data_IF_673139581023
#
_entry.id   IF_673139581023
#
_cell.length_a   1.000
_cell.length_b   1.000
_cell.length_c   1.000
_cell.angle_alpha   90.00
_cell.angle_beta   90.00
_cell.angle_gamma   90.00
#
_symmetry.space_group_name_H-M   'P 1'
#
loop_
_entity.id
_entity.type
_entity.pdbx_description
1 polymer ?
#
# COMPACT_ATOMS: atom_id res chain seq x y z
N UNK A 1 -59.48 -16.47 92.45
CA UNK A 1 -59.71 -15.26 93.39
C UNK A 1 -59.98 -13.90 92.83
N UNK A 2 -61.10 -13.28 92.60
CA UNK A 2 -61.60 -12.04 92.99
C UNK A 2 -60.97 -11.06 92.73
N UNK A 3 -61.39 -9.91 92.13
CA UNK A 3 -63.23 -9.24 92.30
C UNK A 3 -62.91 -8.33 91.01
N UNK A 4 -63.47 -7.43 90.37
CA UNK A 4 -65.05 -7.00 90.46
C UNK A 4 -64.65 -5.49 90.68
N UNK A 5 -64.50 -4.18 89.71
CA UNK A 5 -65.89 -4.02 89.85
C UNK A 5 -65.82 -2.43 89.07
N UNK A 6 -66.90 -2.06 88.29
CA UNK A 6 -67.68 -0.76 88.13
C UNK A 6 -66.82 0.58 88.28
N UNK A 7 -66.99 1.32 87.62
CA UNK A 7 -68.35 2.53 86.62
C UNK A 7 -67.88 3.59 86.26
N UNK A 8 -68.88 3.95 85.38
CA UNK A 8 -69.56 4.93 85.32
C UNK A 8 -68.83 6.36 84.78
N UNK A 9 -69.78 6.88 83.70
CA UNK A 9 -69.94 8.03 82.86
C UNK A 9 -68.80 8.85 83.32
N UNK A 10 -68.38 10.13 82.39
CA UNK A 10 -69.17 11.43 81.94
C UNK A 10 -68.51 11.72 80.59
N UNK A 11 -69.65 12.31 79.58
CA UNK A 11 -69.71 13.08 78.93
C UNK A 11 -68.89 14.27 79.00
N UNK A 12 -67.65 14.50 77.91
CA UNK A 12 -67.14 16.20 77.68
C UNK A 12 -67.03 15.98 76.56
N UNK A 13 -67.95 16.74 75.51
CA UNK A 13 -67.44 17.06 74.01
C UNK A 13 -66.47 18.04 73.90
N UNK A 14 -65.43 17.51 73.04
CA UNK A 14 -64.35 19.09 73.12
C UNK A 14 -64.59 18.35 71.72
N UNK A 15 -64.66 19.89 70.84
CA UNK A 15 -64.56 20.12 69.51
C UNK A 15 -62.82 20.44 69.10
N UNK A 16 -62.52 19.77 68.66
CA UNK A 16 -60.76 20.45 68.39
C UNK A 16 -61.41 20.04 66.94
N UNK A 17 -60.73 21.55 66.02
CA UNK A 17 -60.40 22.22 64.99
C UNK A 17 -59.24 21.02 64.79
N UNK A 18 -59.27 20.47 63.47
CA UNK A 18 -57.96 19.49 62.84
C UNK A 18 -58.07 20.49 61.61
N UNK A 19 -56.58 21.13 61.63
CA UNK A 19 -56.22 22.28 60.44
C UNK A 19 -55.53 20.98 59.18
N UNK A 20 -56.63 20.65 58.56
CA UNK A 20 -55.95 19.71 57.61
C UNK A 20 -54.48 20.63 57.00
N UNK A 21 -53.70 20.01 57.16
CA UNK A 21 -52.19 20.56 56.32
C UNK A 21 -52.14 20.00 54.95
N UNK A 22 -52.96 20.78 54.25
CA UNK A 22 -52.72 20.15 53.04
C UNK A 22 -51.55 20.41 51.98
N UNK A 23 -51.00 18.59 52.27
CA UNK A 23 -49.50 18.70 51.37
C UNK A 23 -50.21 18.65 49.79
N UNK A 24 -49.52 19.98 49.68
CA UNK A 24 -49.35 19.91 48.22
C UNK A 24 -48.59 19.55 47.17
N UNK A 25 -49.64 18.30 46.50
CA UNK A 25 -49.01 17.06 45.79
C UNK A 25 -48.34 18.02 44.45
N UNK A 26 -47.44 18.38 44.59
CA UNK A 26 -46.33 18.15 43.43
C UNK A 26 -47.15 18.48 42.10
N UNK A 27 -47.69 18.87 40.91
CA UNK A 27 -48.40 19.06 40.06
C UNK A 27 -47.52 18.23 38.96
N UNK A 28 -47.90 16.21 39.57
CA UNK A 28 -47.16 15.54 38.55
C UNK A 28 -48.45 15.76 36.78
N UNK A 29 -47.44 16.17 35.88
CA UNK A 29 -48.39 16.14 34.06
C UNK A 29 -49.26 14.87 34.12
N UNK A 30 -50.58 14.78 33.70
CA UNK A 30 -51.02 13.65 33.61
C UNK A 30 -49.99 12.17 33.09
N UNK A 31 -50.44 11.33 33.00
CA UNK A 31 -49.31 10.27 32.67
C UNK A 31 -49.85 9.84 31.39
N UNK A 32 -50.98 10.21 30.28
CA UNK A 32 -51.24 10.65 29.03
C UNK A 32 -50.49 11.98 28.39
N UNK A 33 -49.47 12.80 29.06
CA UNK A 33 -48.88 13.86 28.31
C UNK A 33 -47.36 13.17 28.68
N UNK A 34 -46.94 12.04 29.29
CA UNK A 34 -45.36 11.49 29.54
C UNK A 34 -44.96 11.07 28.37
N UNK A 35 -43.91 11.35 27.93
CA UNK A 35 -43.30 10.60 26.81
C UNK A 35 -41.82 9.89 27.85
N UNK A 36 -42.21 8.32 27.26
CA UNK A 36 -41.17 7.50 27.80
C UNK A 36 -39.89 6.84 27.06
N UNK A 37 -38.56 7.23 26.95
CA UNK A 37 -37.68 6.90 26.20
C UNK A 37 -36.70 5.70 27.11
N UNK A 38 -37.13 4.46 26.49
CA UNK A 38 -35.80 3.49 26.67
C UNK A 38 -34.64 3.41 25.77
N UNK A 39 -33.89 3.31 26.55
CA UNK A 39 -32.52 2.77 26.39
C UNK A 39 -32.13 1.72 26.20
N UNK A 40 -32.03 0.99 25.29
CA UNK A 40 -31.30 -0.30 25.23
C UNK A 40 -29.87 -0.59 25.58
N UNK A 41 -29.39 -1.39 26.12
CA UNK A 41 -27.97 -1.58 26.43
C UNK A 41 -27.14 -1.39 25.36
N UNK A 42 -27.87 -2.05 24.17
CA UNK A 42 -26.74 -1.82 23.21
C UNK A 42 -27.92 -1.81 21.88
N UNK A 43 -27.51 -0.65 20.80
CA UNK A 43 -27.83 -0.35 19.78
C UNK A 43 -26.77 -0.72 18.38
N UNK A 44 -27.55 -1.27 16.99
CA UNK A 44 -26.27 -0.87 15.81
C UNK A 44 -27.24 -0.08 14.99
N UNK A 45 -26.41 0.90 14.23
CA UNK A 45 -27.13 1.97 13.78
C UNK A 45 -26.01 1.75 12.10
N UNK A 46 -26.51 2.24 11.35
CA UNK A 46 -26.11 1.95 9.40
C UNK A 46 -25.63 2.99 9.25
N UNK A 47 -26.20 4.31 9.62
CA UNK A 47 -26.19 5.66 8.96
C UNK A 47 -24.79 6.48 9.82
N UNK A 48 -24.90 7.69 8.35
CA UNK A 48 -23.64 8.36 9.39
C UNK A 48 -23.83 9.42 10.29
N UNK A 49 -25.55 9.65 10.21
CA UNK A 49 -26.24 9.98 11.92
C UNK A 49 -26.94 9.35 12.01
N UNK A 50 -27.13 9.59 13.40
CA UNK A 50 -28.28 8.15 14.14
C UNK A 50 -29.43 9.61 15.23
N UNK A 51 -30.55 8.80 14.64
CA UNK A 51 -31.65 9.25 15.72
C UNK A 51 -31.91 8.80 16.53
N UNK A 52 -32.58 9.51 17.49
CA UNK A 52 -32.78 8.87 18.56
C UNK A 52 -34.00 7.80 18.87
N UNK A 53 -35.13 7.50 17.36
CA UNK A 53 -35.76 6.77 17.29
C UNK A 53 -34.90 5.46 16.92
N UNK A 54 -33.80 5.32 16.37
CA UNK A 54 -33.27 4.50 15.94
C UNK A 54 -32.26 3.58 17.35
N UNK A 55 -32.37 4.65 18.43
CA UNK A 55 -31.09 3.97 19.38
C UNK A 55 -31.94 3.89 21.00
N UNK A 56 -33.42 4.48 21.02
CA UNK A 56 -34.45 3.86 21.91
C UNK A 56 -35.60 3.59 21.75
N UNK A 57 -36.55 2.93 22.32
CA UNK A 57 -37.78 2.63 21.99
C UNK A 57 -38.57 4.12 22.84
N UNK A 58 -39.60 4.86 22.24
CA UNK A 58 -40.31 5.96 22.51
C UNK A 58 -41.53 5.48 22.68
N UNK A 59 -42.25 5.52 24.08
CA UNK A 59 -43.54 5.38 24.23
C UNK A 59 -44.26 6.41 24.76
N UNK A 60 -45.96 6.96 24.62
CA UNK A 60 -46.73 7.37 25.52
C UNK A 60 -46.16 9.03 24.33
N UNK A 61 -47.64 9.93 25.06
CA UNK A 61 -47.97 11.18 24.25
C UNK A 61 -48.49 11.02 23.01
N UNK A 62 -48.16 12.28 22.32
CA UNK A 62 -49.01 12.05 20.98
C UNK A 62 -48.46 11.57 19.79
N UNK A 63 -49.07 10.81 18.60
CA UNK A 63 -48.39 10.45 17.76
C UNK A 63 -47.67 11.28 16.64
N UNK A 64 -48.23 12.42 16.83
CA UNK A 64 -47.35 13.57 15.95
C UNK A 64 -46.09 14.39 16.49
N UNK A 65 -45.93 14.01 18.00
CA UNK A 65 -44.98 14.56 18.69
C UNK A 65 -44.23 13.40 18.42
N UNK A 66 -43.86 11.97 19.31
CA UNK A 66 -43.30 10.95 19.19
C UNK A 66 -42.60 10.52 17.71
N UNK A 67 -43.27 11.16 16.51
CA UNK A 67 -42.81 11.05 15.41
C UNK A 67 -41.85 12.15 14.75
N UNK A 68 -41.56 13.30 15.73
CA UNK A 68 -41.17 14.26 15.27
C UNK A 68 -40.03 13.89 16.52
N UNK A 69 -40.24 13.41 17.41
CA UNK A 69 -38.85 13.20 18.70
C UNK A 69 -38.44 12.15 18.01
N UNK A 70 -38.73 11.24 17.70
CA UNK A 70 -38.28 9.89 16.59
C UNK A 70 -36.92 10.60 15.83
N UNK A 71 -37.04 11.91 15.08
CA UNK A 71 -36.73 11.99 14.05
C UNK A 71 -35.27 12.76 14.33
N UNK A 72 -35.32 13.23 15.86
CA UNK A 72 -34.26 13.85 16.58
C UNK A 72 -32.89 13.69 16.07
N UNK A 73 -32.44 14.02 15.30
CA UNK A 73 -30.56 13.80 14.64
C UNK A 73 -29.70 13.99 16.78
N UNK A 74 -29.24 13.11 17.14
CA UNK A 74 -29.00 12.90 18.04
C UNK A 74 -27.09 13.51 18.44
N UNK A 75 -26.49 12.63 17.02
CA UNK A 75 -25.28 12.87 16.74
C UNK A 75 -24.75 12.24 15.52
N UNK A 76 -23.68 12.20 15.51
CA UNK A 76 -22.89 11.77 14.47
C UNK A 76 -22.53 10.28 14.84
N UNK A 77 -22.11 9.25 13.90
CA UNK A 77 -22.13 7.79 14.33
C UNK A 77 -20.84 7.74 14.20
N UNK A 78 -20.37 6.40 15.33
CA UNK A 78 -18.92 6.23 14.89
C UNK A 78 -18.18 6.21 13.69
N UNK A 79 -17.19 5.95 13.64
CA UNK A 79 -16.27 5.00 12.33
C UNK A 79 -16.89 3.62 12.54
N UNK A 80 -17.66 2.75 11.08
CA UNK A 80 -17.66 1.93 11.07
C UNK A 80 -17.11 0.70 11.91
N UNK A 81 -17.71 -0.27 12.69
CA UNK A 81 -17.03 -0.97 13.69
C UNK A 81 -16.74 -0.83 15.28
N UNK A 82 -16.35 0.74 15.10
CA UNK A 82 -16.22 1.26 16.74
C UNK A 82 -17.80 1.75 17.36
N UNK A 83 -17.13 1.77 18.44
CA UNK A 83 -18.52 1.78 19.75
C UNK A 83 -18.52 3.21 19.98
N UNK A 84 -19.83 3.59 20.88
CA UNK A 84 -19.55 4.66 21.74
C UNK A 84 -20.70 5.53 22.19
N UNK A 85 -20.87 5.77 23.29
CA UNK A 85 -21.83 5.59 24.76
C UNK A 85 -22.63 6.89 24.62
N UNK A 86 -24.08 6.77 24.32
CA UNK A 86 -25.07 7.65 23.97
C UNK A 86 -25.41 7.86 25.99
N UNK A 87 -25.33 8.81 26.34
CA UNK A 87 -25.82 8.90 27.93
C UNK A 87 -27.53 9.75 27.70
N UNK A 88 -28.07 9.32 28.26
CA UNK A 88 -29.29 10.35 29.06
C UNK A 88 -29.06 11.42 29.04
N UNK A 89 -28.08 12.35 29.58
CA UNK A 89 -27.94 13.35 29.75
C UNK A 89 -27.46 14.02 28.08
N UNK A 90 -26.70 13.15 27.05
CA UNK A 90 -26.90 13.83 25.64
C UNK A 90 -27.95 14.06 25.27
N UNK A 91 -28.90 13.36 25.53
CA UNK A 91 -30.22 12.78 24.53
C UNK A 91 -31.16 14.38 25.50
N UNK A 92 -31.04 14.76 26.35
CA UNK A 92 -31.41 15.61 27.18
C UNK A 92 -31.31 16.63 26.58
N UNK A 93 -29.60 17.38 26.29
CA UNK A 93 -29.19 18.42 26.02
C UNK A 93 -29.72 18.47 24.54
N UNK A 94 -29.73 17.48 23.60
CA UNK A 94 -30.34 17.64 22.14
C UNK A 94 -31.66 18.11 22.01
N UNK A 95 -32.47 17.75 22.89
CA UNK A 95 -34.05 17.46 22.86
C UNK A 95 -34.10 19.21 23.57
N UNK A 96 -33.06 19.59 24.16
CA UNK A 96 -33.17 20.92 24.82
C UNK A 96 -32.98 21.78 23.08
N UNK A 97 -31.65 21.82 22.94
CA UNK A 97 -31.64 22.48 21.79
C UNK A 97 -32.50 22.39 20.21
N UNK A 98 -33.67 21.60 20.59
CA UNK A 98 -35.03 21.71 19.67
C UNK A 98 -35.77 22.47 20.41
N UNK A 99 -35.41 22.98 21.28
CA UNK A 99 -36.56 23.68 22.21
C UNK A 99 -37.80 23.06 22.26
N UNK A 100 -37.61 21.96 23.07
CA UNK A 100 -38.46 20.63 23.05
C UNK A 100 -38.29 20.60 24.78
N UNK A 101 -39.68 20.66 25.23
CA UNK A 101 -39.98 20.84 26.96
C UNK A 101 -39.11 19.11 27.16
N UNK A 102 -38.37 19.42 27.93
CA UNK A 102 -37.86 18.14 28.44
C UNK A 102 -38.55 17.14 29.99
N UNK A 103 -39.31 18.22 30.17
CA UNK A 103 -40.09 18.02 31.44
C UNK A 103 -40.67 16.80 31.29
N UNK A 104 -41.40 16.51 30.00
CA UNK A 104 -42.41 15.66 30.00
C UNK A 104 -41.77 14.25 29.58
N UNK A 105 -40.38 14.22 29.68
CA UNK A 105 -39.47 12.79 29.43
C UNK A 105 -39.37 11.91 30.72
N UNK A 106 -39.39 11.20 30.55
CA UNK A 106 -39.20 9.70 31.41
C UNK A 106 -38.06 8.66 30.51
N UNK A 107 -37.01 8.82 31.05
CA UNK A 107 -36.20 7.59 31.07
C UNK A 107 -35.97 6.28 32.14
N UNK A 108 -37.15 5.42 31.78
CA UNK A 108 -36.62 4.11 32.72
C UNK A 108 -35.54 3.41 31.97
N UNK A 109 -35.13 2.72 33.06
CA UNK A 109 -34.16 1.61 32.40
C UNK A 109 -32.68 2.09 33.01
N UNK A 110 -32.14 1.87 31.06
CA UNK A 110 -30.27 2.00 31.71
C UNK A 110 -30.49 3.79 31.37
N UNK A 111 -29.26 4.54 31.97
CA UNK A 111 -28.62 5.57 31.49
C UNK A 111 -28.31 6.22 30.67
N UNK A 112 -27.70 4.53 29.66
CA UNK A 112 -26.91 4.63 28.94
C UNK A 112 -26.91 3.78 27.93
N UNK A 113 -26.66 3.77 26.49
CA UNK A 113 -26.77 2.65 25.71
C UNK A 113 -25.56 2.91 24.61
N UNK A 114 -24.93 2.03 24.53
CA UNK A 114 -23.72 1.25 23.20
C UNK A 114 -24.12 1.42 22.14
N UNK A 115 -23.85 2.25 21.18
CA UNK A 115 -24.40 2.30 20.14
C UNK A 115 -22.80 1.71 19.24
N UNK A 116 -23.41 1.03 18.52
CA UNK A 116 -22.25 0.07 17.37
C UNK A 116 -22.53 0.48 16.09
N UNK A 117 -21.85 0.99 15.21
CA UNK A 117 -22.10 1.33 13.66
C UNK A 117 -21.54 -0.33 12.94
N UNK A 118 -22.52 -0.43 12.27
CA UNK A 118 -22.52 -1.82 11.51
C UNK A 118 -21.50 -1.43 10.41
N UNK A 119 -20.55 -2.51 10.17
CA UNK A 119 -19.52 -2.37 9.30
C UNK A 119 -19.01 -3.78 8.67
N UNK A 120 -18.89 -3.57 7.34
CA UNK A 120 -17.93 -4.62 6.70
C UNK A 120 -16.72 -4.73 6.98
N UNK A 121 -16.31 -5.75 6.87
CA UNK A 121 -15.10 -6.14 7.83
C UNK A 121 -14.41 -6.52 6.50
N UNK A 122 -13.32 -6.25 5.79
CA UNK A 122 -12.33 -6.89 4.78
C UNK A 122 -11.27 -7.30 5.41
N UNK A 123 -10.57 -8.41 5.28
CA UNK A 123 -9.60 -8.89 5.32
C UNK A 123 -8.19 -8.18 4.83
N UNK A 124 -7.34 -8.00 5.62
CA UNK A 124 -6.17 -7.44 5.24
C UNK A 124 -5.36 -8.34 3.97
N UNK A 125 -5.26 -9.75 4.52
CA UNK A 125 -4.96 -10.98 3.38
C UNK A 125 -5.53 -10.78 2.25
N UNK A 126 -6.81 -10.73 2.24
CA UNK A 126 -8.16 -10.62 1.07
C UNK A 126 -7.76 -9.18 -0.01
N UNK A 127 -7.03 -8.01 0.31
CA UNK A 127 -6.34 -7.29 -0.22
C UNK A 127 -5.06 -7.01 -0.57
N UNK A 128 -4.81 -8.00 -0.22
CA UNK A 128 -2.74 -8.60 -0.87
C UNK A 128 -2.88 -9.40 -1.50
N UNK A 129 -4.27 -10.50 -1.71
CA UNK A 129 -4.64 -11.14 -2.68
C UNK A 129 -4.88 -10.50 -4.12
N UNK A 130 -6.05 -9.47 -3.81
CA UNK A 130 -6.11 -8.41 -4.72
C UNK A 130 -5.46 -7.94 -5.39
N UNK A 131 -4.05 -7.72 -4.88
CA UNK A 131 -3.03 -6.90 -5.21
C UNK A 131 -2.15 -7.32 -6.27
N UNK A 132 -2.00 -8.70 -5.49
CA UNK A 132 -0.98 -9.57 -6.19
C UNK A 132 -1.78 -9.73 -7.26
N UNK A 133 -2.98 -10.23 -7.55
CA UNK A 133 -3.97 -10.26 -8.78
C UNK A 133 -3.53 -9.70 -10.14
N UNK A 134 -3.45 -8.37 -9.39
CA UNK A 134 -3.84 -6.89 -10.32
C UNK A 134 -2.11 -7.17 -10.74
N UNK A 135 -1.18 -7.16 -10.09
CA UNK A 135 0.29 -7.06 -10.17
C UNK A 135 0.70 -8.01 -11.59
N UNK A 136 0.36 -9.75 -11.07
CA UNK A 136 -0.03 -10.43 -12.46
C UNK A 136 -0.88 -10.24 -13.54
N UNK A 137 -2.12 -9.82 -13.72
CA UNK A 137 -2.80 -9.45 -14.59
C UNK A 137 -2.22 -8.36 -15.59
N UNK A 138 -1.69 -7.40 -15.26
CA UNK A 138 -1.74 -5.59 -15.54
C UNK A 138 0.23 -6.01 -16.26
N UNK A 139 1.06 -6.97 -15.99
CA UNK A 139 2.45 -7.49 -16.17
C UNK A 139 2.53 -8.44 -16.86
N UNK A 140 2.24 -8.96 -18.06
CA UNK A 140 2.57 -10.06 -19.08
C UNK A 140 3.96 -10.71 -18.86
N UNK A 141 4.31 -10.55 -17.70
CA UNK A 141 6.16 -10.64 -17.46
C UNK A 141 6.17 -12.08 -16.75
N UNK A 142 6.16 -13.40 -16.88
CA UNK A 142 6.35 -14.59 -16.12
C UNK A 142 7.20 -14.56 -15.34
N UNK A 143 8.63 -13.06 -15.51
CA UNK A 143 9.55 -13.33 -14.79
C UNK A 143 9.44 -12.65 -13.68
N UNK A 144 8.52 -11.79 -13.74
CA UNK A 144 8.26 -10.94 -11.96
C UNK A 144 7.88 -11.64 -11.14
N UNK A 145 7.72 -12.00 -9.75
CA UNK A 145 7.72 -12.37 -8.90
C UNK A 145 7.22 -11.47 -7.49
N UNK A 146 6.20 -11.09 -7.98
CA UNK A 146 5.37 -10.05 -6.28
C UNK A 146 5.62 -10.71 -5.17
N UNK A 147 6.01 -10.18 -3.92
CA UNK A 147 6.12 -10.39 -2.61
C UNK A 147 5.16 -8.74 -2.02
N UNK A 148 4.63 -9.39 -1.44
CA UNK A 148 4.26 -8.33 0.12
C UNK A 148 4.95 -8.12 0.89
N UNK A 149 5.51 -6.87 1.49
CA UNK A 149 6.50 -6.42 2.16
C UNK A 149 6.31 -6.40 3.78
N UNK A 150 4.75 -5.95 3.96
CA UNK A 150 4.45 -6.03 5.37
C UNK A 150 2.94 -6.15 5.35
N UNK A 151 2.52 -7.14 6.18
CA UNK A 151 1.18 -7.01 6.35
C UNK A 151 0.17 -6.31 6.29
N UNK A 152 -1.06 -6.79 5.65
CA UNK A 152 -1.62 -5.49 5.67
C UNK A 152 -2.85 -5.64 6.63
N UNK A 153 -3.43 -4.68 7.45
CA UNK A 153 -4.49 -4.37 8.36
C UNK A 153 -6.12 -4.66 8.30
N UNK A 154 -6.48 -5.38 8.83
CA UNK A 154 -8.08 -5.52 8.41
C UNK A 154 -8.53 -4.22 8.68
N UNK A 155 -9.50 -3.58 7.28
CA UNK A 155 -10.38 -2.31 7.14
C UNK A 155 -11.85 -2.88 7.76
N UNK A 156 -12.55 -1.75 8.18
CA UNK A 156 -14.13 -1.98 8.43
C UNK A 156 -14.35 -0.61 7.58
N UNK A 157 -15.84 -0.55 6.86
CA UNK A 157 -16.20 0.10 5.65
C UNK A 157 -17.46 -0.01 5.90
N UNK A 158 -18.23 0.87 5.89
CA UNK A 158 -20.17 1.12 5.97
C UNK A 158 -20.52 0.20 5.16
N UNK A 159 -21.54 -0.45 5.76
CA UNK A 159 -22.48 -1.52 4.96
C UNK A 159 -22.97 -0.79 3.75
N UNK A 160 -22.96 -1.05 2.27
CA UNK A 160 -23.29 -1.11 1.23
C UNK A 160 -22.21 -1.39 -0.08
N UNK A 161 -22.71 -1.20 -1.07
CA UNK A 161 -21.89 -2.40 -2.51
C UNK A 161 -20.58 -1.80 -2.68
N UNK A 162 -19.90 -2.70 -2.29
CA UNK A 162 -18.17 -2.41 -2.40
C UNK A 162 -17.50 -2.26 -3.69
N UNK A 163 -16.65 -1.11 -4.08
CA UNK A 163 -16.18 -1.51 -5.47
C UNK A 163 -14.62 -1.04 -4.65
N UNK A 164 -13.63 -1.07 -5.39
CA UNK A 164 -12.46 -0.79 -5.62
C UNK A 164 -11.85 -0.75 -6.85
N UNK A 165 -10.63 0.42 -6.79
CA UNK A 165 -9.91 0.54 -7.58
C UNK A 165 -8.25 0.20 -7.43
N UNK A 166 -7.49 -0.06 -7.80
CA UNK A 166 -5.82 -0.48 -7.89
C UNK A 166 -5.30 0.55 -8.59
N UNK A 167 -4.25 1.32 -8.23
CA UNK A 167 -3.22 2.46 -9.00
C UNK A 167 -2.07 2.07 -8.46
N UNK A 168 -0.91 2.02 -8.93
CA UNK A 168 0.02 2.05 -8.71
C UNK A 168 0.63 3.52 -8.36
N UNK A 169 1.65 4.11 -6.90
CA UNK A 169 1.88 5.02 -6.83
C UNK A 169 3.16 5.39 -7.37
N UNK A 170 3.56 5.88 -8.53
CA UNK A 170 4.70 6.77 -8.74
C UNK A 170 5.39 5.87 -10.03
N UNK A 171 6.52 6.99 -10.70
CA UNK A 171 7.10 6.85 -12.26
C UNK A 171 7.89 5.72 -11.59
N UNK A 172 8.15 4.31 -12.29
CA UNK A 172 9.51 3.50 -12.25
C UNK A 172 9.70 3.04 -12.80
N UNK A 173 11.23 3.53 -13.24
CA UNK A 173 12.19 3.67 -14.57
C UNK A 173 12.27 1.74 -14.32
N UNK A 174 12.81 1.01 -13.50
CA UNK A 174 13.16 -0.63 -13.49
C UNK A 174 11.78 -1.29 -13.72
N UNK A 175 11.57 -2.36 -13.96
CA UNK A 175 10.65 -3.48 -13.99
C UNK A 175 10.56 -3.70 -12.59
N UNK A 176 11.73 -4.65 -11.92
CA UNK A 176 11.80 -4.78 -10.35
C UNK A 176 11.81 -3.79 -9.79
N UNK A 177 11.77 -4.36 -7.98
CA UNK A 177 12.04 -3.37 -7.18
C UNK A 177 11.03 -3.40 -6.40
N UNK A 178 10.76 -2.05 -5.25
CA UNK A 178 9.69 -1.76 -4.98
C UNK A 178 8.85 -0.94 -5.15
N UNK A 179 7.41 -1.42 -4.86
CA UNK A 179 5.86 -0.58 -5.54
C UNK A 179 5.30 -0.33 -4.12
N UNK A 180 5.11 0.49 -4.45
CA UNK A 180 3.72 0.96 -3.57
C UNK A 180 1.99 0.55 -4.52
N UNK A 181 1.23 -0.07 -4.10
CA UNK A 181 0.08 -0.26 -4.93
C UNK A 181 -1.21 0.19 -3.87
N UNK A 182 -2.25 1.28 -4.42
CA UNK A 182 -2.89 2.18 -3.67
C UNK A 182 -4.29 1.50 -3.97
N UNK A 183 -5.17 1.04 -3.25
CA UNK A 183 -6.22 0.24 -3.00
C UNK A 183 -7.24 1.35 -2.64
N UNK A 184 -8.18 1.71 -3.50
CA UNK A 184 -9.01 3.08 -2.81
C UNK A 184 -10.77 1.92 -3.40
N UNK A 185 -11.30 1.93 -1.74
CA UNK A 185 -12.51 0.98 -1.95
C UNK A 185 -13.57 2.54 -1.43
N UNK A 186 -14.99 2.11 -2.70
CA UNK A 186 -15.95 3.08 -2.78
C UNK A 186 -17.22 2.28 -1.58
N UNK A 187 -18.12 2.83 -1.19
CA UNK A 187 -19.18 2.26 -1.09
C UNK A 187 -20.56 2.96 -1.99
N UNK A 188 -20.85 2.48 -2.61
CA UNK A 188 -22.00 3.16 -3.47
C UNK A 188 -21.87 3.86 -4.04
N UNK A 189 -20.73 3.59 -4.67
CA UNK A 189 -19.81 4.82 -5.97
C UNK A 189 -19.35 5.95 -5.15
N UNK A 190 -18.96 6.14 -3.21
CA UNK A 190 -18.57 7.02 -3.08
C UNK A 190 -17.54 6.06 -2.65
N UNK A 191 -15.78 7.13 -2.63
CA UNK A 191 -14.76 6.62 -2.06
C UNK A 191 -14.85 6.72 -0.58
N UNK A 192 -14.43 5.79 0.20
CA UNK A 192 -14.58 6.07 2.11
C UNK A 192 -13.10 5.54 2.11
N UNK A 193 -12.21 4.66 1.70
CA UNK A 193 -11.32 4.17 2.37
C UNK A 193 -10.34 4.35 1.44
N UNK A 194 -8.50 4.35 1.58
CA UNK A 194 -7.54 4.12 0.69
C UNK A 194 -6.62 3.26 1.33
N UNK A 195 -6.07 2.22 0.80
CA UNK A 195 -5.01 1.22 1.17
C UNK A 195 -3.99 1.70 0.52
N UNK A 196 -2.79 1.50 1.30
CA UNK A 196 -1.90 1.00 0.35
C UNK A 196 -0.84 -0.29 0.78
N UNK A 197 -0.58 -0.67 -0.25
CA UNK A 197 0.07 -1.96 0.18
C UNK A 197 1.34 -1.85 -0.29
N UNK A 198 2.31 -2.44 0.18
CA UNK A 198 3.67 -2.13 0.06
C UNK A 198 4.35 -3.81 -0.49
N UNK A 199 4.87 -3.52 -2.18
CA UNK A 199 4.99 -4.52 -2.76
C UNK A 199 6.83 -4.71 -3.10
N UNK A 200 7.63 -5.66 -3.32
CA UNK A 200 8.54 -6.10 -3.87
C UNK A 200 8.52 -6.84 -5.23
N UNK A 201 8.94 -6.24 -5.70
CA UNK A 201 8.89 -7.38 -8.06
C UNK A 201 10.56 -8.20 -7.96
N UNK A 202 10.25 -8.78 -8.01
CA UNK A 202 11.56 -9.66 -7.90
C UNK A 202 11.44 -9.91 -9.28
N UNK A 203 12.39 -9.48 -10.26
CA UNK A 203 12.61 -10.04 -11.33
C UNK A 203 13.64 -11.44 -12.07
N UNK A 204 13.61 -11.83 -12.32
CA UNK A 204 14.81 -13.02 -12.77
C UNK A 204 14.44 -12.51 -14.05
N UNK A 205 15.98 -12.99 -14.75
CA UNK A 205 16.05 -13.29 -15.99
C UNK A 205 17.19 -14.33 -16.65
N UNK A 206 17.44 -15.02 -17.61
CA UNK A 206 18.33 -15.72 -17.86
C UNK A 206 19.51 -14.81 -18.39
N UNK A 207 20.83 -15.30 -17.59
CA UNK A 207 21.85 -14.49 -18.03
C UNK A 207 23.00 -15.45 -17.71
N UNK A 208 24.00 -15.15 -18.55
CA UNK A 208 25.15 -15.95 -18.61
C UNK A 208 26.67 -15.49 -17.18
N UNK A 209 26.38 -17.16 -17.13
CA UNK A 209 27.91 -17.56 -16.00
C UNK A 209 28.88 -17.78 -16.87
N UNK A 210 30.00 -17.54 -16.00
CA UNK A 210 31.15 -18.34 -16.01
C UNK A 210 30.73 -19.55 -15.65
N UNK A 211 31.16 -20.54 -15.93
CA UNK A 211 31.42 -22.10 -16.14
C UNK A 211 32.52 -22.36 -15.34
N UNK A 212 33.57 -21.82 -15.80
CA UNK A 212 34.92 -22.24 -15.13
C UNK A 212 35.69 -21.27 -14.46
N UNK A 213 37.06 -20.98 -14.09
CA UNK A 213 37.54 -19.40 -14.09
C UNK A 213 37.88 -18.56 -15.40
N UNK A 214 37.79 -17.62 -16.00
CA UNK A 214 37.89 -17.24 -17.16
C UNK A 214 39.11 -16.30 -16.49
N UNK A 215 40.29 -16.58 -17.23
CA UNK A 215 41.16 -15.81 -17.00
C UNK A 215 40.86 -14.26 -17.51
N UNK A 216 41.88 -13.46 -17.29
CA UNK A 216 42.05 -12.16 -17.64
C UNK A 216 42.84 -12.20 -19.12
N UNK A 217 42.21 -11.56 -20.77
CA UNK A 217 42.50 -11.94 -21.45
C UNK A 217 42.11 -12.67 -22.42
N UNK A 218 41.37 -13.93 -22.02
CA UNK A 218 41.33 -14.86 -22.59
C UNK A 218 39.72 -14.60 -23.77
N UNK A 219 39.69 -15.29 -24.64
CA UNK A 219 38.67 -14.76 -25.50
C UNK A 219 37.41 -16.01 -25.25
N UNK A 220 36.72 -15.85 -25.09
CA UNK A 220 35.21 -16.63 -24.15
C UNK A 220 34.90 -17.28 -25.61
N UNK A 221 34.45 -18.36 -25.71
CA UNK A 221 34.18 -19.64 -25.68
C UNK A 221 32.57 -19.66 -25.67
N UNK A 222 32.20 -20.68 -26.16
CA UNK A 222 30.72 -21.49 -25.55
C UNK A 222 30.73 -22.07 -24.44
N UNK A 223 31.73 -23.06 -24.57
CA UNK A 223 32.21 -23.69 -23.08
C UNK A 223 32.18 -23.26 -22.42
N UNK A 224 32.80 -21.95 -22.35
CA UNK A 224 33.06 -21.27 -20.66
C UNK A 224 31.52 -20.56 -20.33
N UNK A 225 30.51 -20.65 -21.23
CA UNK A 225 29.73 -20.26 -20.57
C UNK A 225 28.14 -20.90 -20.36
N UNK A 226 27.21 -20.44 -18.94
CA UNK A 226 26.16 -21.72 -18.57
C UNK A 226 24.72 -20.67 -17.92
N UNK A 227 24.06 -20.75 -19.18
CA UNK A 227 23.09 -20.18 -19.00
C UNK A 227 22.35 -20.31 -17.59
N UNK A 228 21.93 -19.26 -16.30
CA UNK A 228 21.47 -19.86 -15.49
C UNK A 228 20.45 -18.50 -15.52
N UNK A 229 18.93 -18.65 -14.37
CA UNK A 229 18.19 -18.00 -13.92
C UNK A 229 18.49 -17.48 -12.58
N UNK A 230 18.87 -16.09 -12.87
CA UNK A 230 19.12 -14.96 -11.75
C UNK A 230 18.23 -14.07 -11.58
N UNK A 231 17.90 -13.43 -9.93
CA UNK A 231 17.44 -12.29 -10.13
C UNK A 231 18.44 -10.85 -10.48
N UNK A 232 17.75 -10.64 -10.94
CA UNK A 232 18.35 -9.32 -11.55
C UNK A 232 17.91 -7.80 -11.17
N UNK A 233 17.27 -7.91 -10.27
CA UNK A 233 16.57 -6.55 -9.78
C UNK A 233 17.29 -5.43 -8.42
N UNK A 234 18.03 -5.84 -8.26
CA UNK A 234 19.47 -5.05 -8.04
C UNK A 234 20.51 -5.72 -8.74
N UNK A 235 20.81 -5.78 -9.79
CA UNK A 235 21.87 -5.96 -10.88
C UNK A 235 22.11 -4.45 -11.47
N UNK A 236 23.48 -3.94 -12.08
CA UNK A 236 23.44 -3.11 -12.96
C UNK A 236 22.49 -3.86 -14.42
N UNK A 237 22.03 -2.61 -15.12
CA UNK A 237 21.59 -3.50 -16.57
C UNK A 237 22.81 -3.94 -17.52
N UNK A 238 23.75 -3.86 -17.24
CA UNK A 238 24.48 -4.13 -17.97
C UNK A 238 25.29 -6.04 -18.45
N UNK A 239 23.94 -6.44 -17.41
CA UNK A 239 23.84 -8.22 -17.62
C UNK A 239 23.51 -8.63 -19.20
N UNK A 240 24.64 -9.66 -19.20
CA UNK A 240 23.84 -10.13 -20.77
C UNK A 240 23.34 -11.48 -20.77
N UNK A 241 22.38 -11.39 -21.61
CA UNK A 241 21.00 -12.31 -22.14
C UNK A 241 21.16 -12.95 -23.48
N UNK A 242 21.71 -12.04 -23.91
CA UNK A 242 22.85 -12.81 -25.41
C UNK A 242 23.89 -13.45 -25.62
N UNK A 243 23.69 -15.02 -26.31
CA UNK A 243 25.11 -15.38 -26.31
C UNK A 243 26.31 -14.75 -27.37
N UNK A 244 25.84 -14.42 -28.50
CA UNK A 244 26.58 -13.55 -29.00
C UNK A 244 27.21 -12.30 -28.86
N UNK A 245 26.68 -11.51 -27.95
CA UNK A 245 27.45 -10.67 -27.18
C UNK A 245 28.79 -10.77 -26.47
N UNK A 246 28.94 -12.32 -26.04
CA UNK A 246 29.67 -12.94 -25.48
C UNK A 246 30.85 -13.13 -26.32
N UNK A 247 30.37 -14.68 -26.85
CA UNK A 247 31.33 -15.56 -27.73
C UNK A 247 32.13 -14.77 -28.26
N UNK A 248 33.51 -14.86 -28.66
CA UNK A 248 35.08 -14.05 -29.44
C UNK A 248 35.29 -12.95 -28.61
N UNK A 249 34.34 -12.31 -27.65
CA UNK A 249 34.95 -11.02 -26.71
C UNK A 249 35.92 -11.77 -25.95
N UNK A 250 37.11 -10.89 -25.26
CA UNK A 250 37.89 -10.71 -24.52
C UNK A 250 37.78 -10.64 -23.12
N UNK A 251 37.99 -11.38 -22.39
CA UNK A 251 37.80 -10.66 -20.90
C UNK A 251 38.63 -9.76 -20.33
N UNK A 252 37.96 -8.35 -20.05
CA UNK A 252 39.04 -7.52 -19.22
C UNK A 252 39.92 -7.59 -17.77
N UNK A 253 39.19 -8.76 -17.04
CA UNK A 253 39.73 -9.55 -15.57
C UNK A 253 39.09 -10.74 -15.65
N UNK A 254 39.80 -11.18 -14.30
CA UNK A 254 39.62 -12.71 -14.13
C UNK A 254 37.80 -12.90 -13.79
N UNK A 255 37.35 -13.84 -13.82
CA UNK A 255 35.82 -13.81 -13.91
C UNK A 255 35.85 -15.38 -13.07
N UNK A 256 35.19 -15.24 -12.12
CA UNK A 256 35.25 -16.49 -11.06
C UNK A 256 34.08 -17.42 -11.79
N UNK A 257 34.00 -18.69 -11.34
CA UNK A 257 32.96 -19.85 -11.57
C UNK A 257 31.89 -19.26 -10.96
N UNK A 258 30.49 -19.26 -11.64
CA UNK A 258 29.17 -18.99 -11.51
C UNK A 258 28.81 -17.35 -11.34
N UNK A 259 29.99 -16.31 -11.45
CA UNK A 259 30.16 -14.94 -11.36
C UNK A 259 29.20 -14.77 -13.00
N UNK A 260 28.15 -13.92 -12.61
CA UNK A 260 27.76 -13.29 -14.40
C UNK A 260 28.62 -12.47 -14.72
N UNK A 261 28.05 -13.00 -15.40
CA UNK A 261 29.23 -11.95 -17.14
C UNK A 261 28.40 -10.68 -17.40
N UNK A 262 29.08 -9.68 -17.19
CA UNK A 262 28.86 -8.15 -17.65
C UNK A 262 29.25 -7.82 -18.86
N UNK A 263 28.58 -6.73 -19.23
CA UNK A 263 28.65 -6.21 -20.43
C UNK A 263 30.34 -5.08 -20.28
N UNK A 264 30.69 -4.51 -19.24
CA UNK A 264 32.01 -4.00 -19.26
C UNK A 264 32.96 -4.97 -18.71
N UNK A 265 32.85 -6.36 -17.98
CA UNK A 265 34.05 -7.34 -18.10
C UNK A 265 34.49 -7.97 -19.39
N UNK A 266 33.97 -7.34 -20.56
CA UNK A 266 34.72 -8.16 -21.70
C UNK A 266 34.37 -6.97 -22.56
N UNK A 267 35.26 -6.98 -23.67
CA UNK A 267 35.12 -6.22 -24.23
C UNK A 267 35.59 -6.84 -26.34
N UNK A 268 35.37 -6.09 -27.17
CA UNK A 268 36.26 -6.76 -28.45
C UNK A 268 37.56 -6.93 -28.56
N UNK A 269 38.35 -8.28 -28.91
CA UNK A 269 39.57 -8.26 -28.94
C UNK A 269 40.48 -7.25 -29.68
N UNK A 270 41.52 -7.35 -29.03
CA UNK A 270 42.03 -6.16 -30.38
C UNK A 270 42.65 -7.13 -31.38
N UNK A 271 42.77 -6.19 -33.16
CA UNK A 271 42.62 -6.35 -34.12
C UNK A 271 44.57 -6.78 -33.62
N UNK A 272 45.09 -5.74 -33.72
CA UNK A 272 46.50 -5.75 -33.63
C UNK A 272 47.47 -5.59 -31.96
N UNK A 273 48.05 -6.56 -31.93
CA UNK A 273 49.05 -6.24 -30.44
C UNK A 273 50.33 -5.39 -30.63
N UNK A 274 50.64 -5.26 -29.34
CA UNK A 274 52.00 -4.25 -29.66
C UNK A 274 52.72 -5.24 -29.79
N UNK A 275 53.87 -5.02 -30.96
CA UNK A 275 54.65 -5.97 -31.24
C UNK A 275 54.80 -6.92 -33.22
N UNK A 276 53.21 -6.76 -33.08
CA UNK A 276 52.89 -6.89 -34.34
C UNK A 276 53.70 -6.55 -35.81
N UNK A 277 54.07 -7.13 -36.44
CA UNK A 277 54.53 -6.83 -38.01
C UNK A 277 52.93 -6.54 -38.57
N UNK A 278 52.97 -4.99 -39.48
CA UNK A 278 52.32 -4.57 -40.41
C UNK A 278 52.45 -4.22 -41.10
N UNK A 279 51.53 -4.01 -42.54
CA UNK A 279 51.79 -2.95 -42.90
C UNK A 279 51.15 -1.52 -42.93
N UNK A 280 52.13 -0.30 -43.01
CA UNK A 280 51.68 0.88 -42.81
C UNK A 280 51.01 1.26 -44.67
N UNK A 281 49.88 1.80 -44.77
CA UNK A 281 49.27 2.25 -46.02
C UNK A 281 49.04 3.43 -46.08
N UNK A 282 49.40 4.74 -46.61
CA UNK A 282 49.35 5.87 -47.21
C UNK A 282 47.94 5.46 -49.00
N UNK A 283 46.81 5.88 -48.40
CA UNK A 283 45.89 5.49 -50.26
C UNK A 283 45.10 7.01 -50.78
N UNK A 284 45.73 7.11 -50.99
CA UNK A 284 44.70 8.09 -51.99
C UNK A 284 44.11 7.70 -53.39
N UNK A 285 43.41 8.63 -54.29
CA UNK A 285 42.52 7.74 -55.32
C UNK A 285 43.47 7.73 -56.53
N UNK A 286 44.60 8.29 -56.27
CA UNK A 286 45.58 8.42 -57.24
C UNK A 286 47.37 7.80 -57.18
N UNK A 287 47.05 7.34 -55.55
CA UNK A 287 48.33 6.84 -54.74
C UNK A 287 48.23 6.05 -54.01
N UNK A 288 49.20 5.10 -53.50
CA UNK A 288 49.13 3.99 -53.15
C UNK A 288 50.55 3.69 -52.65
N UNK A 289 50.81 3.61 -50.78
CA UNK A 289 52.19 3.75 -51.16
C UNK A 289 51.75 2.41 -49.68
N UNK A 290 53.31 1.79 -49.52
CA UNK A 290 53.03 1.29 -48.33
C UNK A 290 54.52 0.31 -47.46
N UNK A 291 54.79 0.37 -46.48
CA UNK A 291 56.03 0.38 -45.88
C UNK A 291 55.90 -0.76 -44.56
N UNK A 292 57.11 -1.41 -44.48
CA UNK A 292 56.39 -2.22 -43.08
C UNK A 292 56.49 -1.45 -41.50
N UNK A 293 55.74 -2.29 -40.72
CA UNK A 293 55.92 -1.50 -39.90
C UNK A 293 55.97 -2.18 -38.72
N UNK A 294 56.02 -2.25 -37.46
CA UNK A 294 55.81 -2.76 -36.25
C UNK A 294 55.01 -1.92 -35.17
N UNK A 295 53.86 -2.54 -34.67
CA UNK A 295 52.70 -2.08 -33.61
C UNK A 295 53.51 -1.91 -32.53
N UNK A 296 53.38 -0.28 -31.98
CA UNK A 296 54.28 0.04 -30.77
C UNK A 296 52.84 -0.05 -29.46
N UNK A 297 51.35 0.17 -29.53
CA UNK A 297 50.62 -0.67 -28.88
C UNK A 297 49.65 -1.74 -30.04
N UNK A 298 48.68 -2.06 -29.01
CA UNK A 298 47.37 -2.57 -29.12
C UNK A 298 46.14 -2.09 -30.00
N UNK A 299 45.59 -2.34 -30.62
CA UNK A 299 44.77 -1.68 -31.53
C UNK A 299 43.21 -2.46 -32.08
N UNK A 300 42.30 -1.98 -31.92
CA UNK A 300 40.54 -2.66 -32.37
C UNK A 300 40.56 -1.49 -33.91
N UNK A 301 39.84 -2.26 -34.82
CA UNK A 301 39.82 -1.80 -36.26
C UNK A 301 38.64 -0.33 -35.67
N UNK A 302 39.76 0.50 -36.84
CA UNK A 302 39.38 1.69 -36.03
C UNK A 302 40.32 3.07 -35.22
N UNK A 303 40.67 2.38 -34.66
CA UNK A 303 41.49 2.42 -33.81
C UNK A 303 42.58 3.41 -34.36
N UNK A 304 43.47 4.93 -33.83
CA UNK A 304 44.90 5.56 -34.01
C UNK A 304 45.65 4.71 -33.26
N UNK A 305 46.88 4.11 -33.45
CA UNK A 305 47.86 3.56 -32.80
C UNK A 305 49.15 3.94 -33.88
N UNK A 306 50.24 4.04 -32.43
CA UNK A 306 51.29 4.46 -32.74
C UNK A 306 52.46 3.12 -33.17
N UNK A 307 52.84 2.84 -34.32
CA UNK A 307 53.48 1.99 -35.34
C UNK A 307 55.00 2.90 -35.97
N UNK A 308 55.60 2.31 -35.55
CA UNK A 308 57.04 2.51 -35.98
C UNK A 308 57.54 1.92 -37.31
N UNK A 309 58.24 2.16 -38.06
CA UNK A 309 58.47 2.19 -39.40
C UNK A 309 59.57 1.39 -39.48
N UNK A 310 59.69 0.28 -40.06
CA UNK A 310 60.91 -0.40 -40.14
C UNK A 310 61.79 -0.11 -40.91
N UNK A 311 61.92 0.38 -42.00
CA UNK A 311 63.00 1.40 -43.02
C UNK A 311 63.65 2.20 -42.24
N UNK A 312 62.62 3.64 -42.19
CA UNK A 312 62.98 4.81 -41.78
C UNK A 312 62.95 4.93 -40.54
N UNK A 313 62.52 3.92 -39.63
CA UNK A 313 62.44 3.89 -37.75
C UNK A 313 62.03 5.06 -37.01
N UNK A 314 61.06 5.72 -37.79
CA UNK A 314 59.88 6.70 -37.73
C UNK A 314 58.68 6.22 -36.88
N UNK A 315 57.93 6.73 -35.98
CA UNK A 315 56.84 6.48 -35.30
C UNK A 315 55.76 7.31 -36.07
N UNK A 316 55.08 6.72 -36.72
CA UNK A 316 53.73 7.41 -37.08
C UNK A 316 52.41 7.03 -36.52
N UNK A 317 51.27 7.89 -36.50
CA UNK A 317 50.30 7.68 -35.77
C UNK A 317 49.12 6.64 -37.34
N UNK A 318 48.86 5.51 -36.94
CA UNK A 318 48.01 4.86 -38.27
C UNK A 318 46.84 4.06 -37.25
N UNK A 319 45.49 4.36 -38.59
CA UNK A 319 44.14 3.80 -38.28
C UNK A 319 44.44 2.43 -38.20
N UNK A 320 43.83 1.87 -37.65
CA UNK A 320 44.19 -0.28 -37.79
C UNK A 320 42.76 -0.65 -38.94
N UNK A 321 42.81 -0.99 -40.29
CA UNK A 321 42.00 -1.42 -40.21
C UNK A 321 41.45 -2.35 -40.66
N UNK A 322 42.76 -3.60 -40.74
CA UNK A 322 42.62 -5.43 -40.62
C UNK A 322 43.62 -5.36 -39.74
N UNK A 323 43.99 -6.65 -39.78
CA UNK A 323 44.98 -7.30 -38.52
C UNK A 323 46.31 -6.80 -38.40
N UNK A 324 46.52 -6.49 -39.75
CA UNK A 324 47.74 -6.57 -40.84
C UNK A 324 48.09 -5.34 -41.01
N UNK A 325 46.89 -4.57 -41.23
CA UNK A 325 46.92 -3.14 -42.20
C UNK A 325 47.11 -1.91 -41.41
N UNK A 326 47.45 -1.27 -41.01
CA UNK A 326 47.21 0.01 -41.10
C UNK A 326 47.25 1.74 -41.94
N UNK A 327 45.94 2.65 -41.69
CA UNK A 327 46.22 3.22 -42.63
C UNK A 327 46.59 4.52 -42.17
N UNK A 328 47.61 5.55 -42.80
CA UNK A 328 48.26 6.54 -42.41
C UNK A 328 47.51 7.80 -43.50
N UNK A 329 46.75 8.59 -42.68
CA UNK A 329 45.74 10.02 -43.53
C UNK A 329 46.65 10.96 -43.36
#
# INVERSE_FOLDING_TARGET
>A
MRYLKHSCRLFVLLIMLSSEIAFSKGSSLPEEEQIKIILPQSSVINNDQYLLGEISQIEGGDAVLLEKVSQIVIGQSPLPGRKFTVTRSLILSRLRSQKINTKRFLFPGSESSSITRAALKIKGKDIEQVVLKHIRDTNNNEDLKPRILAKTRDIFLPRGQVSYVINSKGKYKKEGGYRNYVVEFSIDGKAVRIVTVRTYLKLYKEVFVARDTIKRNKIIEESDLMKVRKNVDRMPREYITEKDQLVGKISNRTINPSETIRGNTVSIPPLVKSGDRLQIVFETPFLRLSAPGISMAKGRKGERIPVKNMDSKIVVFATVKTRNIVLVN
#
